data_IF_876351138190
#
_entry.id   IF_876351138190
#
_cell.length_a   1.000
_cell.length_b   1.000
_cell.length_c   1.000
_cell.angle_alpha   90.00
_cell.angle_beta   90.00
_cell.angle_gamma   90.00
#
_symmetry.space_group_name_H-M   'P 1'
#
loop_
_entity.id
_entity.type
_entity.pdbx_description
1 polymer ?
#
# COMPACT_ATOMS: atom_id res chain seq x y z
N UNK A 1 29.59 21.70 15.90
CA UNK A 1 28.41 22.07 15.90
C UNK A 1 28.60 22.82 17.89
N UNK A 2 28.07 24.11 18.00
CA UNK A 2 28.62 24.21 19.63
C UNK A 2 26.75 24.66 19.64
N UNK A 3 26.75 23.67 21.00
CA UNK A 3 25.87 23.48 21.69
C UNK A 3 25.34 24.75 23.00
N UNK A 4 24.34 25.23 22.27
CA UNK A 4 23.65 26.38 23.45
C UNK A 4 23.41 26.19 24.97
N UNK A 5 23.57 26.91 25.56
CA UNK A 5 22.78 26.54 27.15
C UNK A 5 21.08 26.56 26.77
N UNK A 6 20.70 24.67 26.92
CA UNK A 6 19.46 24.41 26.78
C UNK A 6 19.13 23.77 25.66
N UNK A 7 19.59 23.71 25.20
CA UNK A 7 19.52 22.78 24.11
C UNK A 7 20.13 21.32 24.20
N UNK A 8 19.46 20.38 23.48
CA UNK A 8 19.62 19.02 23.51
C UNK A 8 20.79 19.51 22.28
N UNK A 9 21.85 18.00 21.81
CA UNK A 9 22.77 17.77 21.18
C UNK A 9 22.15 17.72 20.36
N UNK A 10 20.78 16.79 19.60
CA UNK A 10 20.12 17.18 18.67
C UNK A 10 19.56 18.14 18.09
N UNK A 11 19.22 19.15 19.40
CA UNK A 11 18.71 20.63 18.20
C UNK A 11 20.14 21.25 17.30
N UNK A 12 20.93 21.15 18.33
CA UNK A 12 22.06 22.09 18.21
C UNK A 12 22.74 21.24 16.74
N UNK A 13 22.68 20.07 16.52
CA UNK A 13 22.89 19.31 15.13
C UNK A 13 21.90 19.70 14.15
N UNK A 14 20.16 20.11 14.69
CA UNK A 14 19.73 20.15 13.70
C UNK A 14 19.61 21.77 12.98
N UNK A 15 19.90 22.55 13.69
CA UNK A 15 20.53 24.34 13.26
C UNK A 15 21.80 24.45 12.39
N UNK A 16 22.59 23.44 12.27
CA UNK A 16 23.73 22.86 11.38
C UNK A 16 23.16 22.06 10.23
N UNK A 17 21.83 21.40 9.68
CA UNK A 17 21.40 20.60 9.01
C UNK A 17 21.64 19.38 8.69
N UNK A 18 22.21 18.89 10.09
CA UNK A 18 22.54 17.98 10.38
C UNK A 18 21.45 16.81 11.53
N UNK A 19 21.05 15.69 11.56
CA UNK A 19 20.10 14.99 12.17
C UNK A 19 21.36 13.62 12.85
N UNK A 20 21.65 13.74 14.60
CA UNK A 20 22.04 12.73 14.67
C UNK A 20 21.00 11.13 15.05
N UNK A 21 22.96 10.36 14.71
CA UNK A 21 22.14 8.75 14.84
C UNK A 21 21.65 8.12 16.18
N UNK A 22 21.58 9.09 17.56
CA UNK A 22 21.42 8.77 18.77
C UNK A 22 20.80 9.81 19.54
N UNK A 23 20.07 9.26 20.63
CA UNK A 23 18.60 10.30 20.81
C UNK A 23 19.47 11.50 21.74
N UNK A 24 20.31 10.69 22.75
CA UNK A 24 21.43 11.79 23.84
C UNK A 24 22.51 12.78 23.91
N UNK A 25 23.28 11.85 23.34
CA UNK A 25 24.88 11.88 22.95
C UNK A 25 24.85 11.43 21.35
N UNK A 26 24.47 11.97 20.60
CA UNK A 26 25.37 11.84 19.14
C UNK A 26 26.56 11.87 18.93
N UNK A 27 27.36 10.32 18.35
CA UNK A 27 28.67 10.16 18.09
C UNK A 27 28.93 10.10 16.48
N UNK A 28 27.57 10.03 16.25
CA UNK A 28 27.84 9.63 14.06
C UNK A 28 26.63 11.09 14.13
N UNK A 29 26.39 11.73 13.05
CA UNK A 29 24.86 12.45 12.30
C UNK A 29 25.58 12.31 10.97
N UNK A 30 24.48 12.51 10.17
CA UNK A 30 23.83 12.66 8.50
C UNK A 30 23.29 13.57 8.25
N UNK A 31 24.24 14.32 7.24
CA UNK A 31 23.17 15.81 7.06
C UNK A 31 21.73 15.59 6.20
N UNK A 32 21.00 16.26 6.70
CA UNK A 32 20.06 16.50 6.19
C UNK A 32 19.77 16.01 4.19
N UNK A 33 20.65 16.50 3.92
CA UNK A 33 20.67 16.54 2.16
C UNK A 33 21.08 15.51 1.84
N UNK A 34 21.94 14.77 2.86
CA UNK A 34 22.30 12.79 2.39
C UNK A 34 20.87 12.18 2.74
N UNK A 35 20.00 12.71 3.74
CA UNK A 35 18.90 11.97 4.32
C UNK A 35 17.81 12.14 3.09
N UNK A 36 17.81 13.16 2.68
CA UNK A 36 16.69 13.80 1.62
C UNK A 36 16.92 13.27 0.27
N UNK A 37 18.66 13.01 0.22
CA UNK A 37 18.87 12.42 -1.18
C UNK A 37 18.40 10.76 -1.12
N UNK A 38 18.40 10.40 0.18
CA UNK A 38 18.40 8.79 0.46
C UNK A 38 16.85 8.36 0.01
N UNK A 39 16.18 10.09 0.59
CA UNK A 39 14.58 9.75 0.77
C UNK A 39 13.77 9.76 -0.96
N UNK A 40 14.48 10.49 -1.85
CA UNK A 40 13.98 10.45 -3.07
C UNK A 40 14.91 9.25 -3.96
N UNK A 41 15.81 8.79 -3.43
CA UNK A 41 16.45 7.20 -3.83
C UNK A 41 14.79 6.24 -3.49
N UNK A 42 14.53 6.33 -2.43
CA UNK A 42 13.20 5.37 -2.32
C UNK A 42 12.18 5.71 -2.80
N UNK A 43 12.05 6.69 -3.08
CA UNK A 43 10.51 7.33 -4.17
C UNK A 43 10.96 6.86 -5.27
N UNK A 44 11.95 6.89 -5.79
CA UNK A 44 12.35 6.22 -7.29
C UNK A 44 12.61 5.10 -7.63
N UNK A 45 13.26 4.57 -6.49
CA UNK A 45 13.54 2.98 -6.31
C UNK A 45 13.29 2.63 -5.37
N UNK A 46 12.32 1.83 -5.20
CA UNK A 46 11.37 1.63 -4.04
C UNK A 46 11.99 -0.03 -3.18
N UNK A 47 13.36 -0.01 -4.52
CA UNK A 47 13.95 -1.34 -3.74
C UNK A 47 15.12 -1.33 -3.16
N UNK A 48 15.85 0.37 -3.37
CA UNK A 48 16.99 0.56 -2.95
C UNK A 48 16.76 0.47 -1.31
N UNK A 49 17.77 -0.37 -0.43
CA UNK A 49 17.85 -0.19 0.75
C UNK A 49 18.37 0.38 1.97
N UNK A 50 18.37 0.55 3.07
CA UNK A 50 19.21 1.32 3.83
C UNK A 50 20.56 1.37 3.82
N UNK A 51 20.78 -0.68 3.54
CA UNK A 51 22.09 -1.20 3.56
C UNK A 51 22.91 -1.12 2.32
N UNK A 52 22.29 -0.82 1.35
CA UNK A 52 22.48 -0.27 -0.28
C UNK A 52 23.66 1.38 -0.05
N UNK A 53 22.38 2.09 0.63
CA UNK A 53 23.20 3.31 0.71
C UNK A 53 24.20 3.35 1.88
N UNK A 54 23.75 2.41 3.36
CA UNK A 54 25.21 2.90 3.84
C UNK A 54 26.20 2.03 3.52
N UNK A 55 26.33 1.40 2.30
CA UNK A 55 27.40 1.04 1.95
C UNK A 55 28.28 1.77 0.85
N UNK A 56 27.30 2.67 0.31
CA UNK A 56 27.76 3.65 -1.03
C UNK A 56 28.43 4.79 0.17
N UNK A 57 27.99 5.51 1.28
CA UNK A 57 28.64 6.23 1.86
C UNK A 57 29.65 5.47 2.63
N UNK A 58 29.37 4.47 3.06
CA UNK A 58 30.98 3.66 3.75
C UNK A 58 32.08 3.99 2.67
N UNK A 59 32.17 3.68 1.30
CA UNK A 59 32.73 3.81 0.08
C UNK A 59 33.01 4.90 -0.14
N UNK A 60 32.36 6.13 -0.19
CA UNK A 60 32.38 7.30 -0.80
C UNK A 60 33.44 8.56 0.65
N UNK A 61 33.06 7.81 1.73
CA UNK A 61 34.04 8.17 2.69
C UNK A 61 35.25 7.58 3.13
N UNK A 62 35.42 6.64 2.34
CA UNK A 62 37.07 5.81 3.05
C UNK A 62 37.01 5.62 4.41
N UNK A 63 35.81 5.06 5.26
CA UNK A 63 35.55 4.58 6.22
C UNK A 63 36.45 3.68 7.20
N UNK A 64 37.45 3.76 7.04
CA UNK A 64 38.87 2.98 7.53
C UNK A 64 38.61 3.01 9.30
N UNK A 65 37.89 2.09 9.87
CA UNK A 65 38.48 2.47 11.59
C UNK A 65 39.43 1.69 11.56
N UNK A 66 40.57 2.76 12.58
CA UNK A 66 41.74 2.41 12.42
C UNK A 66 41.96 1.16 13.43
N UNK A 67 41.87 -0.11 12.61
CA UNK A 67 42.60 -1.74 13.26
C UNK A 67 44.22 -1.35 12.67
N UNK A 68 45.56 -0.71 13.42
CA UNK A 68 46.49 -0.56 12.62
C UNK A 68 46.71 -2.34 12.94
N UNK A 69 46.82 -2.88 11.58
CA UNK A 69 48.14 -4.14 11.42
C UNK A 69 47.64 -4.74 9.93
N UNK A 70 46.86 -4.09 9.31
CA UNK A 70 46.86 -4.29 7.91
C UNK A 70 46.86 -3.75 7.01
N UNK A 71 48.21 -3.20 6.85
CA UNK A 71 48.64 -2.19 5.68
C UNK A 71 48.85 -2.71 4.42
N UNK A 72 49.39 -4.11 3.97
CA UNK A 72 49.92 -4.85 2.88
C UNK A 72 49.27 -5.25 2.14
N UNK A 73 47.82 -5.75 2.68
CA UNK A 73 46.37 -6.98 1.47
C UNK A 73 45.20 -5.96 1.07
N UNK A 74 45.52 -4.42 1.29
CA UNK A 74 44.44 -3.84 1.69
C UNK A 74 44.47 -2.69 0.10
N UNK A 75 45.24 -3.08 -1.24
CA UNK A 75 44.75 -2.74 -2.31
C UNK A 75 43.76 -3.45 -3.36
N UNK A 76 43.53 -4.63 -2.84
CA UNK A 76 42.52 -4.74 -3.75
C UNK A 76 40.96 -4.95 -3.19
N UNK A 77 40.56 -5.09 -1.89
CA UNK A 77 39.45 -4.98 -1.30
C UNK A 77 39.00 -3.88 -0.22
N UNK A 78 38.81 -2.64 -0.58
CA UNK A 78 38.37 -1.71 -0.11
C UNK A 78 36.92 -0.71 -0.33
N UNK A 79 36.24 -2.43 0.73
CA UNK A 79 34.62 -1.81 1.01
C UNK A 79 34.18 -2.48 2.37
N UNK A 80 34.93 -1.69 3.27
CA UNK A 80 34.53 -2.16 5.17
C UNK A 80 32.90 -1.78 5.07
N UNK A 81 32.18 -2.40 4.99
CA UNK A 81 31.18 -1.97 5.16
C UNK A 81 31.05 -2.56 6.91
N UNK A 82 30.03 -1.94 7.29
CA UNK A 82 30.03 -1.89 9.11
C UNK A 82 28.87 -2.02 9.41
N UNK A 83 27.87 -3.46 9.90
CA UNK A 83 26.69 -3.48 10.21
C UNK A 83 26.41 -1.98 11.20
N UNK A 84 26.92 -1.58 11.90
CA UNK A 84 26.52 -0.88 13.32
C UNK A 84 26.04 0.56 12.40
N UNK A 85 27.06 1.11 11.62
CA UNK A 85 26.72 2.26 10.50
C UNK A 85 25.33 2.03 10.05
N UNK A 86 25.01 0.74 9.91
CA UNK A 86 23.77 0.48 8.75
C UNK A 86 22.51 0.70 10.11
N UNK A 87 22.78 0.24 11.22
CA UNK A 87 21.76 0.69 12.23
C UNK A 87 21.69 2.12 12.71
N UNK A 88 22.94 2.76 12.68
CA UNK A 88 22.65 4.12 12.69
C UNK A 88 22.53 5.40 11.51
N UNK A 89 22.05 4.35 10.44
CA UNK A 89 21.74 5.37 9.03
C UNK A 89 20.18 5.04 9.61
N UNK A 90 19.39 3.74 10.18
CA UNK A 90 18.18 3.50 9.88
C UNK A 90 17.63 4.22 10.94
N UNK A 91 18.16 4.09 12.01
CA UNK A 91 17.57 5.27 13.01
C UNK A 91 17.63 6.97 12.91
N UNK A 92 18.76 7.49 12.31
CA UNK A 92 18.42 8.40 11.98
C UNK A 92 17.48 8.98 10.89
N UNK A 93 17.47 8.00 9.43
CA UNK A 93 16.69 7.91 8.71
C UNK A 93 14.73 8.15 9.33
N UNK A 94 14.52 6.37 9.88
CA UNK A 94 13.06 6.85 10.64
C UNK A 94 12.97 8.28 11.66
N UNK A 95 14.05 8.96 12.09
CA UNK A 95 13.59 10.34 12.81
C UNK A 95 13.72 11.13 11.51
N UNK A 96 13.80 11.15 10.60
CA UNK A 96 13.82 11.85 9.20
C UNK A 96 12.71 11.78 8.39
N UNK A 97 11.79 10.76 8.46
CA UNK A 97 10.68 10.40 7.94
C UNK A 97 9.95 10.78 8.82
N UNK A 98 10.20 10.63 10.37
CA UNK A 98 8.75 10.85 11.51
C UNK A 98 8.93 12.87 11.50
N UNK A 99 10.20 13.46 11.11
CA UNK A 99 10.01 14.92 11.19
C UNK A 99 9.01 14.93 9.69
N UNK A 100 9.54 14.46 8.70
CA UNK A 100 8.27 15.13 7.80
C UNK A 100 7.20 14.23 7.76
N UNK A 101 6.79 13.07 8.12
CA UNK A 101 5.28 12.74 8.23
C UNK A 101 4.95 14.06 8.97
N UNK A 102 5.41 14.21 10.59
CA UNK A 102 4.41 15.28 11.29
C UNK A 102 4.15 16.77 10.58
N UNK A 103 5.25 17.27 9.83
CA UNK A 103 4.89 18.55 8.61
C UNK A 103 4.17 18.14 7.79
N UNK A 104 3.96 17.05 7.12
CA UNK A 104 2.87 16.72 6.27
C UNK A 104 1.67 16.26 6.72
N UNK A 105 1.36 16.05 7.54
CA UNK A 105 0.16 15.88 8.76
C UNK A 105 -0.41 17.12 9.30
N UNK A 106 0.47 17.95 9.50
CA UNK A 106 -0.06 19.54 9.79
C UNK A 106 -0.44 20.11 8.99
N UNK A 107 0.56 20.19 7.59
CA UNK A 107 -0.26 20.54 6.40
C UNK A 107 -1.65 19.94 6.17
N UNK A 108 -1.11 18.86 5.48
CA UNK A 108 -3.12 18.27 5.26
C UNK A 108 -4.32 19.08 6.70
N UNK A 109 -4.29 18.37 7.92
CA UNK A 109 -4.64 19.38 8.38
C UNK A 109 -5.68 20.40 8.43
N UNK A 110 -4.46 21.82 7.68
CA UNK A 110 -4.52 23.04 7.78
C UNK A 110 -5.02 23.06 6.58
N UNK A 111 -5.45 22.14 5.57
CA UNK A 111 -5.69 22.39 4.13
C UNK A 111 -7.17 21.30 4.36
N UNK A 112 -7.77 20.72 5.56
CA UNK A 112 -8.67 19.89 5.26
C UNK A 112 -8.60 18.35 4.23
N UNK A 113 -7.42 17.79 4.59
CA UNK A 113 -6.86 17.05 3.42
C UNK A 113 -6.70 15.94 4.58
N UNK A 114 -6.79 15.96 5.70
CA UNK A 114 -6.32 14.93 6.49
C UNK A 114 -7.38 14.12 6.50
N UNK A 115 -7.48 13.02 7.70
CA UNK A 115 -8.09 11.84 7.69
C UNK A 115 -8.42 9.88 6.54
N UNK A 116 -8.74 9.08 6.90
CA UNK A 116 -8.68 7.99 6.07
C UNK A 116 -9.38 8.00 5.63
N UNK A 117 -10.74 9.43 5.29
CA UNK A 117 -11.64 9.28 4.46
C UNK A 117 -11.12 9.95 2.77
N UNK A 118 -10.18 10.89 3.34
CA UNK A 118 -9.48 11.93 2.46
C UNK A 118 -9.22 11.40 1.00
N UNK A 119 -8.12 9.78 1.29
CA UNK A 119 -7.66 9.38 0.07
C UNK A 119 -9.00 9.15 -1.30
N UNK A 120 -10.25 8.27 -0.58
CA UNK A 120 -11.37 7.97 -1.38
C UNK A 120 -12.07 9.29 -1.73
N UNK A 121 -12.22 10.25 -0.81
CA UNK A 121 -12.81 11.33 -1.54
C UNK A 121 -12.40 12.08 -2.22
N UNK A 122 -11.27 12.78 -2.32
CA UNK A 122 -10.26 13.54 -2.40
C UNK A 122 -9.08 13.47 -3.28
N UNK A 123 -8.61 12.47 -3.14
CA UNK A 123 -7.19 12.47 -3.79
C UNK A 123 -7.17 12.60 -5.43
N UNK A 124 -8.21 11.68 -5.61
CA UNK A 124 -8.14 11.98 -7.47
C UNK A 124 -9.10 13.25 -7.72
N UNK A 125 -8.70 14.86 -8.45
CA UNK A 125 -9.46 15.82 -8.56
C UNK A 125 -10.01 15.25 -9.73
N UNK A 126 -10.04 14.42 -10.53
CA UNK A 126 -10.91 14.11 -11.87
C UNK A 126 -12.16 13.46 -11.21
N UNK A 127 -11.99 12.22 -10.50
CA UNK A 127 -12.62 11.54 -9.88
C UNK A 127 -13.89 12.42 -8.39
N UNK A 128 -13.26 13.23 -8.18
CA UNK A 128 -13.85 14.35 -6.97
C UNK A 128 -14.49 15.78 -6.91
N UNK A 129 -14.03 16.21 -8.11
CA UNK A 129 -14.43 17.85 -8.66
C UNK A 129 -15.72 17.41 -9.38
N UNK A 130 -16.43 17.80 -9.09
CA UNK A 130 -17.68 18.32 -10.16
C UNK A 130 -17.74 19.68 -10.59
N UNK A 131 -18.17 20.45 -11.32
CA UNK A 131 -18.73 21.32 -11.87
C UNK A 131 -19.79 21.68 -12.25
N UNK A 132 -20.38 23.10 -11.92
CA UNK A 132 -21.21 23.48 -11.96
C UNK A 132 -21.98 23.23 -13.22
N UNK A 133 -23.25 22.46 -13.73
CA UNK A 133 -23.67 22.15 -14.67
C UNK A 133 -23.38 21.07 -15.78
N UNK A 134 -22.50 20.25 -15.21
CA UNK A 134 -21.94 19.18 -15.48
C UNK A 134 -22.67 17.94 -15.51
N UNK A 135 -23.23 17.11 -17.06
CA UNK A 135 -24.13 15.96 -16.49
C UNK A 135 -23.51 14.85 -15.71
N UNK A 136 -24.38 14.11 -15.12
CA UNK A 136 -24.66 12.92 -14.39
C UNK A 136 -24.18 12.10 -15.06
N UNK A 137 -22.69 11.72 -14.10
CA UNK A 137 -21.80 10.26 -14.72
C UNK A 137 -22.70 9.29 -14.27
N UNK A 138 -23.05 8.36 -15.23
CA UNK A 138 -23.22 6.92 -14.36
C UNK A 138 -22.63 5.51 -15.27
N UNK A 139 -21.55 4.96 -14.32
CA UNK A 139 -21.48 5.43 -13.19
C UNK A 139 -21.30 6.52 -12.98
N UNK A 140 -20.35 7.57 -12.02
CA UNK A 140 -19.95 8.62 -10.98
C UNK A 140 -18.51 8.07 -10.79
N UNK A 141 -18.31 7.11 -10.45
CA UNK A 141 -16.87 6.73 -10.35
C UNK A 141 -16.40 5.42 -10.59
N UNK A 142 -15.34 4.96 -11.35
CA UNK A 142 -15.15 3.74 -11.76
C UNK A 142 -13.56 3.77 -10.87
N UNK A 143 -13.96 2.43 -9.97
CA UNK A 143 -12.67 1.95 -9.45
C UNK A 143 -12.25 0.46 -10.03
N UNK A 144 -11.20 0.12 -9.17
CA UNK A 144 -10.61 -1.76 -9.52
C UNK A 144 -10.19 -2.21 -8.37
N UNK A 145 -11.15 -2.88 -7.89
CA UNK A 145 -9.51 -3.83 -6.74
C UNK A 145 -9.33 -5.04 -7.03
N UNK A 146 -8.52 -5.46 -6.44
CA UNK A 146 -7.73 -7.00 -6.26
C UNK A 146 -6.97 -7.66 -5.28
N UNK A 147 -6.20 -8.52 -4.94
CA UNK A 147 -5.38 -8.54 -4.31
C UNK A 147 -3.50 -8.78 -4.47
N UNK A 148 -2.75 -8.22 -4.23
CA UNK A 148 -1.58 -8.47 -4.43
C UNK A 148 -0.77 -8.95 -3.15
N UNK A 149 -0.29 -11.07 -3.69
CA UNK A 149 0.43 -11.55 -2.79
C UNK A 149 1.81 -11.25 -2.81
N UNK A 150 2.56 -10.16 -3.58
CA UNK A 150 3.63 -9.92 -3.56
C UNK A 150 4.46 -9.15 -1.98
N UNK A 151 3.58 -8.73 -1.57
CA UNK A 151 3.76 -7.49 -0.31
C UNK A 151 3.75 -8.47 1.32
N UNK A 152 4.53 -9.71 0.93
CA UNK A 152 4.95 -10.57 2.13
C UNK A 152 5.54 -9.90 3.42
N UNK A 153 5.39 -10.58 4.57
CA UNK A 153 5.87 -9.99 5.48
C UNK A 153 5.77 -11.30 6.64
N UNK A 154 6.83 -12.15 6.97
CA UNK A 154 7.53 -13.02 7.46
C UNK A 154 7.10 -12.62 9.06
N UNK A 155 6.60 -13.73 9.48
CA UNK A 155 5.85 -14.16 10.85
C UNK A 155 7.08 -13.87 12.06
N UNK A 156 6.83 -13.28 12.79
CA UNK A 156 7.93 -12.80 13.94
C UNK A 156 9.16 -11.34 13.40
N UNK A 157 8.55 -11.66 12.60
CA UNK A 157 10.06 -9.77 11.97
C UNK A 157 9.15 -8.93 13.02
N UNK A 158 10.53 -8.19 13.27
CA UNK A 158 10.77 -6.67 14.10
C UNK A 158 9.52 -7.21 15.49
N UNK A 159 9.28 -8.34 16.26
CA UNK A 159 8.90 -8.43 17.30
C UNK A 159 9.67 -7.92 18.39
N UNK A 160 11.15 -7.04 18.24
CA UNK A 160 11.23 -6.19 19.53
C UNK A 160 10.90 -4.52 19.23
N UNK A 161 9.94 -4.07 17.93
CA UNK A 161 9.80 -2.91 17.32
C UNK A 161 8.48 -2.44 17.45
N UNK A 162 8.16 -1.56 18.67
CA UNK A 162 6.79 -1.39 19.55
C UNK A 162 6.38 -0.46 18.80
N UNK A 163 6.93 0.54 17.25
CA UNK A 163 6.06 1.65 16.73
C UNK A 163 4.68 1.11 16.19
N UNK A 164 4.31 1.71 15.74
CA UNK A 164 2.85 1.71 15.46
C UNK A 164 2.90 2.79 14.05
N UNK A 165 2.89 2.47 13.34
CA UNK A 165 2.72 3.14 11.68
C UNK A 165 1.24 3.61 11.46
N UNK A 166 0.72 4.67 11.45
CA UNK A 166 -0.39 5.28 10.96
C UNK A 166 -0.41 5.70 9.68
N UNK A 167 -1.18 4.98 8.85
CA UNK A 167 -1.51 5.51 7.33
C UNK A 167 -2.70 6.10 6.73
N UNK A 168 -3.05 6.98 6.16
CA UNK A 168 -4.06 7.29 5.41
C UNK A 168 -4.95 6.16 4.19
N UNK A 169 -4.11 5.31 3.90
CA UNK A 169 -3.92 4.33 3.02
C UNK A 169 -4.92 2.84 3.16
N UNK A 170 -4.14 2.80 4.80
CA UNK A 170 -4.88 1.25 5.01
C UNK A 170 -6.14 1.32 5.95
N UNK A 171 -6.76 0.70 5.59
CA UNK A 171 -8.38 0.36 6.43
C UNK A 171 -7.85 -0.45 7.87
N UNK A 172 -8.16 -0.01 8.96
CA UNK A 172 -7.87 -0.81 10.04
C UNK A 172 -8.12 -2.30 10.18
N UNK A 173 -7.52 -3.07 11.23
CA UNK A 173 -7.62 -4.53 10.67
C UNK A 173 -9.22 -4.66 11.33
N UNK A 174 -9.82 -4.06 12.34
CA UNK A 174 -11.12 -3.89 13.41
C UNK A 174 -12.48 -4.19 11.97
N UNK A 175 -11.95 -2.86 10.96
CA UNK A 175 -12.87 -2.80 10.19
C UNK A 175 -13.21 -4.54 9.38
N UNK A 176 -12.22 -4.08 8.64
CA UNK A 176 -11.83 -5.81 8.20
C UNK A 176 -11.97 -6.84 8.50
N UNK A 177 -12.06 -7.03 9.84
CA UNK A 177 -12.67 -8.37 10.48
C UNK A 177 -14.15 -8.18 10.78
N UNK A 178 -14.71 -7.11 10.80
CA UNK A 178 -16.53 -7.29 10.36
C UNK A 178 -17.18 -8.31 9.68
N UNK A 179 -16.37 -8.20 8.90
CA UNK A 179 -16.37 -9.37 7.34
C UNK A 179 -16.27 -10.52 7.25
N UNK A 180 -15.79 -10.46 8.57
CA UNK A 180 -14.74 -12.10 8.79
C UNK A 180 -15.66 -13.30 8.52
N UNK A 181 -16.85 -13.31 9.10
CA UNK A 181 -18.36 -14.01 9.32
C UNK A 181 -19.33 -14.50 8.49
N UNK A 182 -19.09 -13.14 7.59
CA UNK A 182 -20.05 -12.59 6.39
C UNK A 182 -20.55 -13.70 5.66
N UNK A 183 -19.55 -14.66 5.35
CA UNK A 183 -20.02 -15.87 3.73
C UNK A 183 -20.19 -16.93 4.55
N UNK A 184 -19.33 -17.40 5.91
CA UNK A 184 -19.34 -18.40 6.48
C UNK A 184 -20.81 -18.86 7.23
N UNK A 185 -21.87 -18.30 7.19
CA UNK A 185 -23.56 -18.63 7.32
C UNK A 185 -24.21 -19.39 6.62
N UNK A 186 -24.14 -19.59 5.44
CA UNK A 186 -25.26 -19.80 4.49
C UNK A 186 -24.50 -20.99 3.62
N UNK A 187 -23.31 -21.96 3.71
CA UNK A 187 -22.91 -23.00 2.63
C UNK A 187 -23.75 -23.89 2.94
N UNK A 188 -24.65 -24.18 3.94
CA UNK A 188 -25.43 -25.39 4.62
C UNK A 188 -26.67 -25.71 3.86
N UNK A 189 -27.13 -25.25 2.91
CA UNK A 189 -28.75 -25.03 2.92
C UNK A 189 -28.67 -24.89 1.13
N UNK A 190 -28.32 -25.10 0.04
CA UNK A 190 -28.72 -25.53 -1.09
C UNK A 190 -28.62 -25.95 -2.24
N UNK A 191 -29.32 -27.63 -2.17
CA UNK A 191 -29.47 -28.45 -2.87
C UNK A 191 -30.21 -28.00 -4.43
N UNK A 192 -29.77 -27.56 -4.88
CA UNK A 192 -30.05 -27.41 -6.70
C UNK A 192 -29.16 -27.38 -8.00
N UNK A 193 -29.78 -27.87 -8.99
CA UNK A 193 -29.25 -27.77 -10.33
C UNK A 193 -29.37 -26.01 -10.91
N UNK A 194 -27.81 -25.63 -10.88
CA UNK A 194 -28.02 -24.69 -11.80
C UNK A 194 -26.11 -24.09 -11.83
N UNK A 195 -26.02 -24.02 -13.05
CA UNK A 195 -24.96 -23.97 -13.83
C UNK A 195 -23.56 -23.66 -12.75
N UNK A 196 -22.47 -24.56 -13.55
CA UNK A 196 -21.65 -24.17 -12.67
C UNK A 196 -20.54 -23.41 -12.58
N UNK A 197 -20.17 -22.81 -11.23
CA UNK A 197 -19.84 -21.15 -10.68
C UNK A 197 -18.67 -21.21 -11.57
N UNK A 198 -18.62 -19.82 -12.11
CA UNK A 198 -17.52 -19.88 -12.47
C UNK A 198 -16.34 -19.82 -11.95
N UNK A 199 -16.50 -19.92 -10.41
CA UNK A 199 -15.37 -20.07 -9.43
C UNK A 199 -14.79 -21.28 -9.27
N UNK A 200 -15.67 -22.27 -10.08
CA UNK A 200 -15.09 -23.46 -9.52
C UNK A 200 -13.74 -23.70 -10.76
N UNK A 201 -13.51 -22.84 -11.83
CA UNK A 201 -12.36 -23.10 -12.34
C UNK A 201 -11.43 -21.94 -12.03
N UNK A 202 -11.53 -21.60 -11.34
CA UNK A 202 -10.59 -20.30 -10.87
C UNK A 202 -8.99 -21.20 -10.14
N UNK A 203 -8.14 -21.57 -10.75
CA UNK A 203 -7.21 -21.96 -9.64
C UNK A 203 -6.34 -21.20 -9.04
N UNK A 204 -5.98 -19.95 -9.17
CA UNK A 204 -5.38 -19.14 -8.70
C UNK A 204 -6.08 -18.59 -7.20
N UNK A 205 -7.82 -18.67 -7.28
CA UNK A 205 -8.31 -18.94 -5.76
C UNK A 205 -8.06 -19.66 -4.68
N UNK A 206 -7.22 -20.84 -5.10
CA UNK A 206 -6.35 -22.19 -4.65
C UNK A 206 -5.00 -21.95 -4.19
N UNK A 207 -4.42 -21.17 -4.98
CA UNK A 207 -2.93 -21.43 -4.99
C UNK A 207 -2.14 -20.76 -3.51
N UNK A 208 -3.05 -20.32 -2.51
CA UNK A 208 -1.94 -20.46 -1.12
C UNK A 208 -2.26 -21.11 -0.59
N UNK A 209 -1.58 -22.17 -0.91
CA UNK A 209 -0.94 -23.71 -0.31
C UNK A 209 -0.87 -23.18 1.46
N UNK A 210 -1.77 -23.68 2.14
CA UNK A 210 -1.97 -23.57 3.91
C UNK A 210 -0.23 -23.09 4.63
N UNK A 211 0.14 -24.19 3.91
CA UNK A 211 1.72 -23.95 4.62
C UNK A 211 2.69 -22.66 4.39
N UNK A 212 2.24 -21.98 2.46
CA UNK A 212 2.79 -20.56 2.75
C UNK A 212 2.01 -19.62 3.59
N UNK A 213 1.08 -19.72 3.98
CA UNK A 213 0.20 -18.43 4.78
C UNK A 213 0.66 -18.69 6.03
N UNK A 214 0.92 -20.08 6.37
CA UNK A 214 1.58 -20.21 7.76
C UNK A 214 3.19 -18.87 8.55
N UNK A 215 3.84 -19.09 7.49
CA UNK A 215 4.88 -18.49 7.44
C UNK A 215 5.02 -16.64 7.43
N UNK A 216 3.88 -16.39 7.05
CA UNK A 216 3.83 -14.93 6.62
C UNK A 216 2.90 -14.19 7.50
N UNK A 217 3.10 -13.20 8.11
CA UNK A 217 2.06 -12.60 9.12
C UNK A 217 1.22 -11.88 8.39
N UNK A 218 1.69 -10.68 7.07
CA UNK A 218 1.00 -10.78 5.95
C UNK A 218 1.24 -11.07 5.15
N UNK A 219 0.54 -11.76 4.40
CA UNK A 219 -0.12 -12.44 3.05
C UNK A 219 0.28 -11.82 2.22
N UNK A 220 0.30 -10.48 2.16
CA UNK A 220 -0.51 -9.39 0.37
C UNK A 220 -1.12 -8.63 1.16
N UNK A 221 -1.43 -7.86 0.19
CA UNK A 221 -2.39 -6.58 0.70
C UNK A 221 -3.34 -6.67 -0.76
N UNK A 222 -4.91 -6.20 -0.28
CA UNK A 222 -5.95 -5.81 -1.11
C UNK A 222 -5.87 -4.76 -1.33
N UNK A 223 -5.88 -4.03 -2.65
CA UNK A 223 -5.64 -2.59 -2.74
C UNK A 223 -7.31 -2.22 -3.93
N UNK A 224 -7.85 -1.32 -3.43
CA UNK A 224 -8.44 -0.24 -4.26
C UNK A 224 -8.10 0.84 -4.84
N UNK A 225 -7.95 1.07 -6.14
CA UNK A 225 -7.69 2.16 -7.42
C UNK A 225 -9.20 2.87 -8.17
N UNK A 226 -8.99 4.01 -8.57
CA UNK A 226 -10.00 4.90 -9.04
C UNK A 226 -9.27 4.47 -10.46
N UNK A 227 -10.52 4.84 -11.32
CA UNK A 227 -9.73 4.58 -13.22
C UNK A 227 -8.56 5.28 -13.40
N UNK A 228 -7.98 6.34 -12.83
CA UNK A 228 -7.19 7.54 -12.94
C UNK A 228 -5.78 6.44 -12.09
N UNK A 229 -5.54 5.53 -11.78
CA UNK A 229 -4.47 5.10 -10.85
C UNK A 229 -4.10 5.37 -9.45
N UNK A 230 -4.87 6.14 -8.86
CA UNK A 230 -4.88 6.56 -7.14
C UNK A 230 -5.20 5.57 -6.88
N UNK A 231 -4.08 5.45 -6.02
CA UNK A 231 -4.74 4.01 -4.40
C UNK A 231 -5.61 5.15 -3.58
N UNK A 232 -7.01 4.26 -3.53
CA UNK A 232 -8.04 5.01 -2.90
C UNK A 232 -7.67 4.46 -1.18
N UNK A 233 -7.60 3.20 -1.39
CA UNK A 233 -7.63 2.23 0.30
C UNK A 233 -7.20 0.86 0.04
N UNK A 234 -6.24 0.29 0.91
CA UNK A 234 -5.66 -0.96 1.21
C UNK A 234 -6.20 -1.41 2.25
N UNK A 235 -6.51 -2.55 2.68
CA UNK A 235 -6.88 -3.89 3.48
C UNK A 235 -5.64 -4.99 3.70
N UNK A 236 -4.93 -4.91 4.49
CA UNK A 236 -3.96 -5.91 5.25
C UNK A 236 -4.14 -7.34 5.05
N UNK A 237 -3.86 -7.91 4.08
CA UNK A 237 -4.15 -9.62 4.15
C UNK A 237 -2.95 -10.11 5.30
N UNK A 238 -3.67 -10.79 6.07
CA UNK A 238 -3.34 -11.75 7.54
C UNK A 238 -3.60 -12.87 7.64
N UNK A 239 -2.77 -13.74 7.54
CA UNK A 239 -2.59 -15.03 8.19
C UNK A 239 -3.67 -16.15 6.76
N UNK A 240 -4.15 -15.52 5.43
CA UNK A 240 -4.83 -15.59 4.91
C UNK A 240 -4.55 -15.14 3.36
N UNK A 241 -5.15 -16.25 2.53
CA UNK A 241 -5.64 -15.76 1.04
C UNK A 241 -6.60 -14.56 0.87
N UNK A 242 -6.70 -14.28 -0.53
CA UNK A 242 -7.59 -13.44 -0.61
C UNK A 242 -9.46 -13.96 -0.17
N UNK A 243 -9.18 -13.41 1.07
CA UNK A 243 -10.63 -14.03 1.60
C UNK A 243 -11.65 -12.71 1.18
N UNK A 244 -12.86 -13.35 0.76
CA UNK A 244 -14.21 -12.02 0.60
C UNK A 244 -14.41 -11.32 1.54
N UNK A 245 -13.65 -11.05 3.09
CA UNK A 245 -13.84 -9.44 4.06
C UNK A 245 -13.09 -8.77 3.71
N UNK A 246 -12.13 -8.91 2.56
CA UNK A 246 -11.33 -7.81 1.69
C UNK A 246 -11.93 -6.73 1.10
N UNK A 247 -12.25 -7.75 0.11
CA UNK A 247 -12.82 -6.85 -1.09
C UNK A 247 -14.45 -6.38 0.01
N UNK A 248 -15.10 -7.11 0.70
CA UNK A 248 -16.35 -6.09 1.30
C UNK A 248 -15.71 -4.68 2.39
N UNK A 249 -14.69 -4.96 2.92
CA UNK A 249 -14.21 -3.99 3.61
C UNK A 249 -13.87 -2.52 2.89
N UNK A 250 -13.46 -3.03 1.68
CA UNK A 250 -13.02 -2.20 0.45
C UNK A 250 -14.64 -1.63 0.08
N UNK A 251 -15.15 -2.07 -0.65
CA UNK A 251 -16.77 -1.81 -1.07
C UNK A 251 -17.62 -1.25 -0.24
N UNK A 252 -17.29 -1.54 1.04
CA UNK A 252 -18.35 -0.27 2.63
C UNK A 252 -17.65 0.99 2.17
N UNK A 253 -15.86 0.96 2.06
CA UNK A 253 -15.56 2.70 2.04
C UNK A 253 -16.21 3.21 0.93
N UNK A 254 -16.21 2.34 -0.10
CA UNK A 254 -17.01 3.22 -1.36
C UNK A 254 -17.97 3.49 -1.14
N UNK A 255 -19.11 3.03 -0.75
CA UNK A 255 -20.49 2.95 -0.18
C UNK A 255 -20.81 4.07 0.72
N UNK A 256 -19.79 4.27 1.94
CA UNK A 256 -19.92 5.51 2.86
C UNK A 256 -19.08 6.40 2.24
N UNK A 257 -18.21 6.97 1.28
CA UNK A 257 -17.78 7.62 1.27
C UNK A 257 -17.99 8.27 -0.19
N UNK A 258 -18.05 7.38 -1.21
CA UNK A 258 -18.17 8.05 -2.27
C UNK A 258 -20.02 8.08 -2.73
N UNK A 259 -20.75 7.49 -2.05
CA UNK A 259 -22.23 7.29 -2.11
C UNK A 259 -22.45 6.38 -3.57
N UNK A 260 -23.79 7.45 -3.67
CA UNK A 260 -24.65 6.78 -5.11
C UNK A 260 -23.47 6.38 -6.26
N UNK A 261 -24.43 5.29 -7.15
CA UNK A 261 -23.52 5.35 -8.69
C UNK A 261 -22.23 4.93 -8.73
N UNK A 262 -21.77 3.91 -8.30
CA UNK A 262 -20.38 3.82 -7.88
C UNK A 262 -20.28 2.44 -8.98
N UNK A 263 -19.29 2.29 -9.60
CA UNK A 263 -18.78 0.98 -10.66
C UNK A 263 -17.37 0.55 -9.92
N UNK A 264 -17.31 -0.81 -9.61
CA UNK A 264 -16.44 -1.93 -8.98
C UNK A 264 -15.65 -2.92 -9.91
N UNK A 265 -14.75 -3.15 -10.90
CA UNK A 265 -14.18 -3.90 -11.55
C UNK A 265 -13.37 -4.65 -10.34
N UNK A 266 -13.53 -6.06 -10.43
CA UNK A 266 -12.84 -7.47 -9.63
C UNK A 266 -13.02 -8.19 -10.77
N UNK A 267 -11.30 -9.03 -10.92
CA UNK A 267 -11.43 -10.18 -11.77
C UNK A 267 -12.29 -11.32 -11.84
N UNK A 268 -13.22 -11.33 -10.07
CA UNK A 268 -14.32 -12.40 -9.84
C UNK A 268 -15.46 -11.57 -9.49
N UNK A 269 -15.35 -10.00 -10.22
CA UNK A 269 -16.54 -9.64 -10.03
C UNK A 269 -18.01 -10.29 -10.15
N UNK A 270 -18.53 -11.52 -10.89
CA UNK A 270 -19.70 -12.02 -10.83
C UNK A 270 -19.54 -13.01 -9.68
N UNK A 271 -18.83 -13.23 -8.70
CA UNK A 271 -18.79 -13.95 -7.58
C UNK A 271 -19.10 -13.36 -6.49
N UNK A 272 -18.04 -11.70 -6.81
CA UNK A 272 -17.71 -10.49 -5.65
C UNK A 272 -19.69 -9.96 -5.14
N UNK A 273 -20.18 -10.08 -6.51
CA UNK A 273 -21.43 -9.47 -6.44
C UNK A 273 -22.41 -9.95 -5.90
N UNK A 274 -22.30 -11.35 -6.09
CA UNK A 274 -23.20 -12.40 -5.30
C UNK A 274 -22.48 -12.34 -3.71
N UNK A 275 -21.54 -12.78 -3.51
CA UNK A 275 -21.30 -11.89 -2.06
C UNK A 275 -21.07 -10.84 -1.42
N UNK A 276 -21.46 -9.41 -1.97
CA UNK A 276 -21.75 -8.46 -1.66
C UNK A 276 -22.98 -8.37 -1.24
N UNK A 277 -24.01 -8.85 -2.00
CA UNK A 277 -25.73 -9.05 -2.16
C UNK A 277 -26.35 -9.94 -0.94
N UNK A 278 -24.86 -10.92 -0.39
CA UNK A 278 -25.68 -12.15 0.14
C UNK A 278 -24.91 -11.42 1.74
N UNK A 279 -23.81 -10.25 1.83
CA UNK A 279 -23.41 -9.83 3.21
C UNK A 279 -24.40 -8.63 3.67
N UNK A 280 -23.88 -8.38 4.76
CA UNK A 280 -24.50 -6.92 5.50
C UNK A 280 -24.70 -5.88 4.34
N UNK A 281 -23.91 -5.85 3.47
CA UNK A 281 -23.52 -4.29 1.94
C UNK A 281 -24.91 -4.67 1.62
N UNK A 282 -25.72 -6.03 1.06
CA UNK A 282 -26.53 -6.21 0.38
C UNK A 282 -27.77 -5.11 -0.04
N UNK A 283 -28.39 -4.26 1.11
CA UNK A 283 -28.97 -3.42 1.50
C UNK A 283 -28.10 -2.42 0.65
N UNK A 284 -27.38 -1.68 1.36
CA UNK A 284 -27.14 -0.53 0.96
C UNK A 284 -26.37 -0.43 -0.33
N UNK A 285 -26.14 -1.62 -0.94
CA UNK A 285 -25.46 -1.87 -2.36
C UNK A 285 -26.62 -1.23 -3.39
N UNK A 286 -27.69 -2.11 -3.19
CA UNK A 286 -28.94 -1.66 -3.90
C UNK A 286 -29.29 -0.35 -4.12
N UNK A 287 -29.39 0.38 -2.59
CA UNK A 287 -29.95 1.46 -2.41
C UNK A 287 -29.35 2.42 -2.79
N UNK A 288 -27.51 2.62 -3.23
CA UNK A 288 -26.72 3.26 -3.88
C UNK A 288 -26.37 2.85 -5.57
N UNK A 289 -27.06 1.67 -5.62
CA UNK A 289 -26.75 1.44 -7.02
C UNK A 289 -25.09 1.01 -7.68
N UNK A 290 -25.00 -0.05 -6.73
CA UNK A 290 -23.17 -0.36 -6.82
C UNK A 290 -23.41 -1.13 -8.12
N UNK A 291 -22.49 -1.01 -8.96
CA UNK A 291 -22.26 -1.75 -10.04
C UNK A 291 -21.21 -2.56 -10.00
N UNK A 292 -21.19 -3.74 -10.21
CA UNK A 292 -19.55 -4.09 -9.49
C UNK A 292 -19.64 -4.98 -11.19
N UNK A 293 -18.76 -5.33 -12.05
CA UNK A 293 -18.10 -5.58 -13.00
C UNK A 293 -16.99 -6.71 -13.24
N UNK A 294 -16.72 -7.31 -13.84
CA UNK A 294 -15.68 -8.25 -14.07
C UNK A 294 -14.74 -7.59 -14.88
N UNK A 295 -13.19 -7.56 -14.80
CA UNK A 295 -12.62 -6.90 -15.52
C UNK A 295 -11.96 -7.40 -16.80
N UNK A 296 -11.96 -6.58 -17.93
CA UNK A 296 -11.53 -6.53 -19.10
C UNK A 296 -10.90 -8.06 -19.67
N UNK A 297 -10.20 -8.22 -19.56
CA UNK A 297 -8.70 -9.50 -19.61
C UNK A 297 -9.64 -10.33 -18.86
N UNK A 298 -9.79 -10.29 -17.29
CA UNK A 298 -10.29 -11.56 -16.55
C UNK A 298 -11.62 -12.16 -17.43
N UNK A 299 -12.33 -11.14 -18.11
CA UNK A 299 -13.45 -11.39 -18.29
C UNK A 299 -13.71 -12.32 -19.40
N UNK A 300 -12.95 -12.63 -20.64
CA UNK A 300 -12.93 -14.10 -21.21
C UNK A 300 -12.81 -15.29 -20.55
N UNK A 301 -12.10 -15.26 -19.52
CA UNK A 301 -11.71 -16.36 -19.06
C UNK A 301 -12.84 -16.70 -18.11
N UNK A 302 -14.21 -15.95 -17.79
CA UNK A 302 -15.49 -16.97 -17.37
C UNK A 302 -16.20 -17.21 -18.43
N UNK A 303 -17.70 -18.17 -17.93
CA UNK A 303 -18.23 -18.89 -18.99
C UNK A 303 -19.13 -17.67 -19.69
N UNK A 304 -19.57 -18.11 -20.84
CA UNK A 304 -20.12 -16.93 -21.94
C UNK A 304 -21.89 -16.67 -20.89
N UNK A 305 -22.51 -17.05 -20.65
CA UNK A 305 -23.92 -16.38 -19.59
C UNK A 305 -22.49 -15.03 -19.13
N UNK A 306 -21.63 -15.29 -17.90
CA UNK A 306 -21.23 -14.61 -17.14
C UNK A 306 -20.75 -13.42 -17.97
N UNK A 307 -20.15 -14.08 -18.88
CA UNK A 307 -19.20 -12.69 -20.37
C UNK A 307 -20.76 -11.56 -20.19
N UNK A 308 -22.00 -12.21 -21.11
CA UNK A 308 -22.82 -11.55 -21.38
C UNK A 308 -23.61 -10.13 -19.98
N UNK A 309 -23.19 -11.01 -19.20
CA UNK A 309 -24.31 -10.34 -18.04
C UNK A 309 -23.20 -9.45 -17.28
N UNK A 310 -21.88 -9.57 -17.35
CA UNK A 310 -20.97 -8.88 -16.20
C UNK A 310 -19.73 -8.31 -16.70
N UNK A 311 -19.50 -8.64 -17.86
CA UNK A 311 -18.03 -7.89 -19.07
C UNK A 311 -18.73 -6.52 -19.18
N UNK A 312 -17.44 -5.69 -19.34
CA UNK A 312 -17.43 -4.00 -19.47
C UNK A 312 -17.70 -4.29 -20.91
N UNK A 313 -17.61 -4.69 -21.82
CA UNK A 313 -18.07 -4.66 -23.34
C UNK A 313 -19.74 -4.92 -23.38
N UNK A 314 -20.19 -5.38 -22.16
CA UNK A 314 -21.72 -5.72 -22.14
C UNK A 314 -22.28 -4.35 -21.46
N UNK A 315 -22.02 -3.49 -20.49
CA UNK A 315 -22.20 -2.61 -19.88
C UNK A 315 -22.40 -1.53 -20.08
N UNK A 316 -23.59 -0.78 -19.70
CA UNK A 316 -23.50 0.72 -20.20
C UNK A 316 -22.31 1.41 -19.37
N UNK A 317 -22.25 2.54 -19.85
CA UNK A 317 -21.43 3.91 -18.60
C UNK A 317 -19.59 3.74 -18.85
N UNK A 318 -19.02 2.45 -18.92
CA UNK A 318 -17.43 1.75 -18.93
C UNK A 318 -17.30 2.44 -19.95
N UNK A 319 -17.66 2.50 -20.98
CA UNK A 319 -16.87 3.18 -21.88
C UNK A 319 -15.84 2.32 -22.56
N UNK A 320 -14.58 3.10 -22.62
CA UNK A 320 -13.46 1.93 -23.14
C UNK A 320 -12.80 1.59 -22.02
N UNK A 321 -13.14 2.05 -20.78
CA UNK A 321 -12.18 1.33 -19.45
C UNK A 321 -12.12 -0.17 -19.46
N UNK A 322 -11.29 -0.91 -19.33
CA UNK A 322 -10.80 -2.26 -18.93
C UNK A 322 -11.00 -2.61 -17.49
N UNK A 323 -10.74 -1.66 -16.26
CA UNK A 323 -10.91 -1.79 -14.98
C UNK A 323 -9.64 -3.06 -14.39
N UNK A 324 -8.63 -2.78 -15.20
CA UNK A 324 -7.32 -3.10 -14.51
C UNK A 324 -5.85 -2.72 -14.08
N UNK A 325 -6.92 -1.60 -13.65
CA UNK A 325 -6.02 -0.63 -12.61
C UNK A 325 -4.76 -1.09 -11.84
N UNK A 326 -5.71 -2.25 -11.09
CA UNK A 326 -4.47 -3.10 -10.26
C UNK A 326 -3.47 -3.32 -10.58
N UNK A 327 -3.47 -4.25 -11.65
CA UNK A 327 -2.31 -4.73 -11.99
C UNK A 327 -1.26 -3.88 -12.43
N UNK A 328 -1.09 -2.96 -12.68
CA UNK A 328 -0.03 -1.68 -13.29
C UNK A 328 0.73 -1.22 -11.94
N UNK A 329 -0.65 -0.67 -11.12
CA UNK A 329 0.34 -0.65 -9.31
C UNK A 329 0.71 -1.97 -8.65
N UNK A 330 0.27 -2.82 -9.12
CA UNK A 330 1.30 -4.32 -8.66
C UNK A 330 2.33 -4.50 -9.11
N UNK A 331 2.84 -4.26 -10.56
CA UNK A 331 3.52 -4.44 -11.42
C UNK A 331 4.72 -3.62 -10.48
N UNK A 332 4.18 -2.17 -10.19
CA UNK A 332 5.15 -1.09 -9.77
C UNK A 332 5.51 -1.35 -8.13
N UNK A 333 4.46 -2.07 -7.38
CA UNK A 333 4.68 -2.27 -5.80
C UNK A 333 5.34 -3.56 -5.62
N UNK A 334 5.82 -4.15 -6.54
CA UNK A 334 6.50 -5.95 -6.28
C UNK A 334 7.86 -4.92 -6.10
N UNK A 335 8.28 -4.04 -6.44
CA UNK A 335 9.66 -3.70 -6.06
C UNK A 335 9.90 -3.50 -4.82
N UNK A 336 9.05 -3.22 -4.05
CA UNK A 336 8.94 -3.15 -1.98
C UNK A 336 9.31 -4.56 -1.80
N UNK A 337 8.95 -5.24 -2.67
CA UNK A 337 9.04 -6.87 -2.12
C UNK A 337 10.22 -7.17 -1.61
N UNK A 338 11.10 -7.11 -1.58
CA UNK A 338 13.03 -7.29 -1.36
C UNK A 338 12.96 -6.46 0.04
N UNK A 339 12.38 -5.42 0.26
CA UNK A 339 13.11 -4.26 1.75
C UNK A 339 11.52 -4.80 2.73
N UNK A 340 10.34 -5.02 2.32
CA UNK A 340 9.24 -5.50 3.48
C UNK A 340 8.93 -6.62 4.22
N UNK A 341 10.27 -8.06 3.47
CA UNK A 341 9.81 -9.20 3.40
C UNK A 341 10.12 -9.33 5.19
N UNK A 342 11.71 -9.10 5.49
CA UNK A 342 12.21 -9.16 6.91
C UNK A 342 11.75 -8.03 7.64
N UNK A 343 10.67 -7.09 7.15
CA UNK A 343 10.77 -5.85 8.04
C UNK A 343 9.87 -5.34 8.74
N UNK A 344 9.68 -5.18 9.88
CA UNK A 344 9.05 -4.94 11.49
C UNK A 344 7.73 -4.37 10.69
N UNK A 345 6.72 -4.87 11.59
CA UNK A 345 4.71 -4.13 10.74
C UNK A 345 5.46 -2.57 10.51
N UNK A 346 5.86 -2.27 11.28
CA UNK A 346 6.06 -0.15 11.57
C UNK A 346 6.38 -0.10 9.65
N UNK A 347 8.03 -0.64 9.53
CA UNK A 347 8.89 -0.52 8.34
C UNK A 347 8.07 -0.86 7.25
N UNK A 348 7.45 -2.19 7.11
CA UNK A 348 6.42 -2.41 5.83
C UNK A 348 5.56 -1.51 6.00
N UNK A 349 4.57 -0.98 6.51
CA UNK A 349 3.57 -0.28 6.50
C UNK A 349 4.63 0.93 5.78
N UNK A 350 5.50 1.39 6.77
CA UNK A 350 6.17 2.78 5.96
C UNK A 350 6.62 2.40 4.78
N UNK A 351 7.49 1.52 4.37
CA UNK A 351 7.65 1.52 2.79
C UNK A 351 7.04 1.12 2.00
N UNK A 352 5.18 0.56 2.03
CA UNK A 352 4.46 0.36 1.49
C UNK A 352 3.72 2.10 1.19
N UNK A 353 3.56 2.69 2.32
CA UNK A 353 3.22 4.04 2.26
C UNK A 353 3.88 4.88 1.45
N UNK A 354 5.11 4.91 1.92
CA UNK A 354 6.16 6.08 0.76
C UNK A 354 5.89 5.74 -0.73
N UNK A 355 5.99 4.76 -0.78
CA UNK A 355 5.75 3.91 -2.35
C UNK A 355 4.78 4.51 -2.85
N UNK A 356 3.48 3.65 -2.05
CA UNK A 356 2.02 4.34 -2.56
C UNK A 356 1.74 5.84 -2.62
N UNK A 357 2.47 6.89 -1.98
CA UNK A 357 2.49 8.38 -1.93
C UNK A 357 3.09 8.88 -3.14
N UNK A 358 3.92 8.59 -3.27
CA UNK A 358 5.13 8.61 -4.85
C UNK A 358 4.41 8.52 -5.64
N UNK A 359 3.58 7.15 -5.69
CA UNK A 359 2.99 6.71 -6.93
C UNK A 359 1.53 7.34 -7.26
N UNK A 360 0.98 7.71 -6.30
CA UNK A 360 -0.08 8.81 -6.66
C UNK A 360 0.31 10.44 -6.70
N UNK A 361 1.64 10.81 -6.07
CA UNK A 361 2.07 12.11 -6.86
C UNK A 361 2.30 12.02 -7.81
N UNK A 362 2.59 10.76 -8.74
CA UNK A 362 3.25 10.59 -10.36
C UNK A 362 1.81 10.80 -10.79
N UNK A 363 1.15 10.07 -10.45
CA UNK A 363 -0.57 9.80 -10.96
C UNK A 363 -0.99 11.15 -11.32
N UNK A 364 -1.07 11.68 -10.39
CA UNK A 364 -0.93 13.76 -10.05
C UNK A 364 -0.36 14.33 -11.42
N UNK A 365 0.92 14.10 -11.78
CA UNK A 365 1.53 15.00 -12.82
C UNK A 365 1.64 14.22 -13.83
N UNK A 366 0.53 13.21 -14.30
CA UNK A 366 0.28 12.61 -15.19
C UNK A 366 -0.99 13.04 -15.73
N UNK A 367 -1.60 14.10 -15.04
CA UNK A 367 -3.06 14.20 -15.02
C UNK A 367 -2.95 15.63 -15.86
N UNK A 368 -2.02 16.42 -16.51
CA UNK A 368 -2.00 17.39 -17.01
C UNK A 368 -0.98 17.47 -18.33
#
# INVERSE_FOLDING_TARGET
VIQEAGDTANVALVHHGLLGCSPTQPLCAVTFHCLELFHQIQHRQSSFSVQAMAKVLCALHNIHMPDQLIFLFTFFKKVTYTSHFCILLVDAFDTYLHILRHIQMTLKCALGHDGSKWKLRGACLVCAYEQPGEPKLCPRRLHSMDGNFSAKQLDGSGSADMWVFNSDYFIPQEKVNQFKDSVQSKSRNVTGSCASSCSDNWVVARAVQEDQVQVFQQTGIFVLACRHGFVECIAEMRHSGELAKYALAVVEQVLDICGPDQAIGHDIGCSSRKTILSSLLSQCAKDLNLQVVVNAFHGFTHNHVCQLQNHPLYLAGLGIEDLETCKWIFANSNSTAALIRHASLFHWMQFLDLHFDQWDSDKYLELS
#
